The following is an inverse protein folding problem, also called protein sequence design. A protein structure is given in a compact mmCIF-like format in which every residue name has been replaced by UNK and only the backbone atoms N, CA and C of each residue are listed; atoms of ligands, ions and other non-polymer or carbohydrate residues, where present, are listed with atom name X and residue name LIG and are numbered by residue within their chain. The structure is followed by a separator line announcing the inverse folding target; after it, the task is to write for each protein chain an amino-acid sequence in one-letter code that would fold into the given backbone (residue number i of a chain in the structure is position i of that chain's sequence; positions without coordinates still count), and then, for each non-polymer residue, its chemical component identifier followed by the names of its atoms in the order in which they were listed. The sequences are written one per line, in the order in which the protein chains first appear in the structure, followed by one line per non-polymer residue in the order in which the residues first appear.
data_IF_670668826499
#
_entry.id   IF_670668826499
#
_cell.length_a   1.000
_cell.length_b   1.000
_cell.length_c   1.000
_cell.angle_alpha   90.00
_cell.angle_beta   90.00
_cell.angle_gamma   90.00
#
_symmetry.space_group_name_H-M   'P 1'
#
loop_
_entity.id
_entity.type
_entity.pdbx_description
1 polymer ?
#
# COMPACT_ATOMS: atom_id res chain seq x y z
N UNK A 1 -12.45 18.12 -6.12
CA UNK A 1 -12.73 18.03 -7.62
C UNK A 1 -10.76 17.76 -7.98
N UNK A 2 -10.55 16.24 -8.77
CA UNK A 2 -9.80 15.71 -8.89
C UNK A 2 -9.12 15.49 -10.62
N UNK A 3 -8.31 15.81 -11.13
CA UNK A 3 -7.46 14.82 -12.46
C UNK A 3 -7.25 13.72 -12.34
N UNK A 4 -7.21 13.07 -13.08
CA UNK A 4 -7.05 11.90 -13.43
C UNK A 4 -5.93 11.70 -14.47
N UNK A 5 -5.04 12.29 -13.87
CA UNK A 5 -3.33 12.04 -14.10
C UNK A 5 -2.76 10.62 -14.36
N UNK A 6 -3.06 9.98 -13.32
CA UNK A 6 -2.94 8.46 -13.78
C UNK A 6 -3.32 7.94 -14.30
N UNK A 7 -4.57 7.76 -15.22
CA UNK A 7 -4.51 7.22 -16.63
C UNK A 7 -3.79 7.47 -17.75
N UNK A 8 -2.84 8.43 -17.40
CA UNK A 8 -1.35 9.01 -18.41
C UNK A 8 -0.08 8.38 -18.00
N UNK A 9 0.01 7.67 -16.38
CA UNK A 9 1.14 7.41 -16.08
C UNK A 9 1.80 6.81 -16.58
N UNK A 10 1.59 5.68 -17.62
CA UNK A 10 2.93 5.02 -18.75
C UNK A 10 3.39 5.74 -19.70
N UNK A 11 2.07 6.66 -20.04
CA UNK A 11 3.06 7.83 -21.53
C UNK A 11 3.60 8.27 -21.44
N UNK A 12 3.37 9.11 -19.66
CA UNK A 12 4.12 10.19 -18.75
C UNK A 12 5.57 9.44 -18.35
N UNK A 13 5.84 8.15 -17.77
CA UNK A 13 6.56 7.24 -17.49
C UNK A 13 7.66 7.49 -18.89
N UNK A 14 6.92 7.01 -19.83
CA UNK A 14 7.61 6.06 -21.60
C UNK A 14 8.56 7.43 -22.21
N UNK A 15 7.65 8.45 -21.99
CA UNK A 15 8.19 9.56 -22.93
C UNK A 15 9.48 10.22 -21.94
N UNK A 16 9.58 10.19 -20.72
CA UNK A 16 10.77 10.75 -20.01
C UNK A 16 12.09 10.50 -21.13
N UNK A 17 12.39 9.52 -22.02
CA UNK A 17 13.36 9.00 -22.57
C UNK A 17 13.40 10.11 -24.12
N UNK A 18 12.66 10.30 -24.70
CA UNK A 18 12.62 11.13 -25.41
C UNK A 18 12.60 13.02 -25.46
N UNK A 19 12.69 13.20 -23.89
CA UNK A 19 12.86 14.59 -23.59
C UNK A 19 13.96 14.97 -23.36
N UNK A 20 14.57 16.49 -23.82
CA UNK A 20 15.70 16.64 -23.72
C UNK A 20 16.15 17.54 -21.84
N UNK A 21 15.91 16.65 -20.97
CA UNK A 21 15.89 16.80 -19.51
C UNK A 21 16.83 16.61 -19.07
N UNK A 22 17.30 17.20 -18.11
CA UNK A 22 18.48 16.62 -17.00
C UNK A 22 18.35 15.44 -16.50
N UNK A 23 19.07 14.95 -16.55
CA UNK A 23 19.28 13.45 -15.48
C UNK A 23 18.11 12.99 -14.40
N UNK A 24 18.70 14.04 -13.08
CA UNK A 24 17.88 14.59 -12.26
C UNK A 24 16.59 14.94 -11.76
N UNK A 25 15.77 15.77 -13.29
CA UNK A 25 14.78 15.56 -13.41
C UNK A 25 13.89 14.27 -13.80
N UNK A 26 14.80 13.81 -14.84
CA UNK A 26 14.58 12.73 -15.06
C UNK A 26 14.21 11.49 -14.06
N UNK A 27 15.27 11.40 -13.24
CA UNK A 27 15.24 10.28 -12.20
C UNK A 27 14.13 10.81 -10.91
N UNK A 28 13.87 11.83 -10.57
CA UNK A 28 12.99 12.56 -9.67
C UNK A 28 11.46 12.33 -10.51
N UNK A 29 11.31 12.38 -11.87
CA UNK A 29 9.73 12.25 -12.31
C UNK A 29 9.52 10.78 -11.77
N UNK A 30 10.53 9.81 -12.52
CA UNK A 30 10.49 8.65 -12.66
C UNK A 30 10.29 7.61 -11.16
N UNK A 31 10.81 8.47 -10.14
CA UNK A 31 10.80 8.06 -8.81
C UNK A 31 9.36 8.62 -8.21
N UNK A 32 8.95 9.77 -8.43
CA UNK A 32 7.46 10.73 -7.99
C UNK A 32 6.24 9.70 -9.08
N UNK A 33 6.42 9.33 -10.21
CA UNK A 33 5.77 8.28 -10.53
C UNK A 33 5.43 7.36 -10.37
N UNK A 34 6.40 6.14 -10.34
CA UNK A 34 7.05 5.52 -10.01
C UNK A 34 6.24 3.99 -10.04
N UNK A 35 6.36 3.65 -10.95
CA UNK A 35 5.86 2.49 -11.79
C UNK A 35 6.11 1.24 -10.54
N UNK A 36 5.48 0.26 -10.04
CA UNK A 36 5.57 -0.98 -9.76
C UNK A 36 4.81 -2.15 -10.74
N UNK A 37 5.30 -2.94 -11.39
CA UNK A 37 4.69 -4.23 -11.58
C UNK A 37 4.66 -4.98 -10.31
N UNK A 38 3.27 -5.96 -10.04
CA UNK A 38 3.00 -6.90 -9.19
C UNK A 38 2.61 -7.85 -8.93
N UNK A 39 1.92 -8.49 -8.39
CA UNK A 39 0.45 -8.99 -8.15
C UNK A 39 -0.37 -8.94 -7.22
N UNK A 40 -1.60 -8.48 -8.06
CA UNK A 40 -2.81 -8.44 -7.03
C UNK A 40 -3.17 -9.73 -6.02
N UNK A 41 -2.68 -9.91 -4.64
CA UNK A 41 -3.07 -11.44 -4.50
C UNK A 41 -4.82 -11.31 -3.81
N UNK A 42 -5.74 -11.96 -3.60
CA UNK A 42 -6.84 -12.48 -2.60
C UNK A 42 -6.91 -13.70 -1.92
N UNK A 43 -6.97 -13.51 -0.54
CA UNK A 43 -7.45 -14.42 0.22
C UNK A 43 -8.72 -14.15 1.12
N UNK A 44 -9.24 -15.59 1.71
CA UNK A 44 -10.19 -15.61 2.22
C UNK A 44 -9.48 -15.25 3.80
N UNK A 45 -10.65 -14.69 4.31
CA UNK A 45 -10.43 -14.36 6.26
C UNK A 45 -11.18 -16.19 6.62
N UNK A 46 -10.45 -16.91 7.55
CA UNK A 46 -10.69 -17.66 7.96
C UNK A 46 -12.56 -17.76 8.57
N UNK A 47 -13.45 -18.50 8.05
CA UNK A 47 -14.72 -19.02 9.25
C UNK A 47 -15.71 -17.30 8.57
N UNK A 48 -15.03 -16.61 7.92
CA UNK A 48 -16.12 -15.25 7.29
C UNK A 48 -16.14 -15.61 5.70
N UNK A 49 -17.19 -15.03 4.96
CA UNK A 49 -17.46 -14.77 3.78
C UNK A 49 -16.68 -13.19 3.36
N UNK A 50 -15.83 -13.24 3.99
CA UNK A 50 -14.37 -11.77 3.72
C UNK A 50 -13.18 -12.09 2.95
N UNK A 51 -12.96 -11.37 2.18
CA UNK A 51 -11.52 -11.67 1.34
C UNK A 51 -11.25 -10.46 1.00
N UNK A 52 -10.00 -10.59 1.57
CA UNK A 52 -8.77 -9.63 1.57
C UNK A 52 -8.03 -9.63 -0.33
N UNK A 53 -7.89 -8.57 -0.78
CA UNK A 53 -7.14 -8.34 -1.62
C UNK A 53 -5.89 -7.10 -1.50
N UNK A 54 -5.09 -7.67 -1.68
CA UNK A 54 -3.52 -6.85 -1.77
C UNK A 54 -2.59 -6.83 -3.23
N UNK A 55 -1.93 -6.09 -2.73
CA UNK A 55 -0.87 -5.75 -4.05
C UNK A 55 0.37 -6.21 -3.64
N UNK A 56 0.89 -7.05 -3.77
CA UNK A 56 2.46 -7.54 -3.75
C UNK A 56 3.24 -7.15 -5.14
N UNK A 57 4.12 -6.38 -4.28
CA UNK A 57 5.38 -4.61 -5.56
C UNK A 57 6.69 -6.31 -5.00
N UNK A 58 6.39 -7.38 -4.55
CA UNK A 58 7.68 -7.89 -3.98
C UNK A 58 7.39 -9.82 -4.19
N UNK A 59 6.55 -9.99 -5.29
CA UNK A 59 6.25 -11.65 -5.36
C UNK A 59 7.19 -12.21 -4.64
N UNK A 60 8.47 -12.35 -5.70
CA UNK A 60 9.81 -13.23 -4.59
C UNK A 60 9.39 -13.79 -3.38
N UNK A 61 9.00 -12.89 -2.75
CA UNK A 61 8.84 -13.99 -0.82
C UNK A 61 7.76 -14.36 -0.54
N UNK A 62 6.33 -14.63 -1.89
CA UNK A 62 5.50 -14.52 -1.33
C UNK A 62 5.33 -15.65 -0.30
N UNK A 63 6.42 -17.11 -0.52
CA UNK A 63 6.11 -18.09 0.03
C UNK A 63 7.00 -18.02 1.79
N UNK A 64 7.21 -16.54 1.68
CA UNK A 64 8.08 -16.08 3.17
C UNK A 64 6.73 -15.40 3.78
N UNK A 65 5.61 -15.06 3.32
CA UNK A 65 4.32 -14.24 4.17
C UNK A 65 3.99 -15.47 5.24
N UNK A 66 3.97 -14.69 6.48
CA UNK A 66 3.79 -15.50 7.44
C UNK A 66 2.45 -14.38 8.88
N UNK A 67 2.01 -13.39 8.64
CA UNK A 67 1.30 -13.04 8.77
C UNK A 67 0.44 -11.78 7.95
N UNK A 68 -0.70 -11.32 8.00
CA UNK A 68 -1.20 -10.15 7.56
C UNK A 68 -1.53 -8.85 8.23
N UNK A 69 -1.26 -7.81 7.88
CA UNK A 69 -1.51 -6.68 8.59
C UNK A 69 -2.83 -5.42 7.68
N UNK A 70 -4.07 -4.73 8.40
CA UNK A 70 -4.70 -4.65 8.19
C UNK A 70 -4.90 -2.61 8.98
N UNK A 71 -4.59 -1.84 7.78
CA UNK A 71 -5.03 -0.23 7.94
C UNK A 71 -6.00 -0.23 9.40
N UNK A 72 -5.81 0.68 10.65
CA UNK A 72 -6.14 1.07 11.85
C UNK A 72 -7.72 1.83 10.97
N UNK A 73 -7.97 2.22 10.01
CA UNK A 73 -8.95 2.96 9.32
C UNK A 73 -9.29 2.35 8.06
N UNK A 74 -9.33 0.71 8.31
CA UNK A 74 -9.81 0.63 7.09
C UNK A 74 -11.73 0.02 7.03
N UNK A 75 -12.23 -0.08 6.67
CA UNK A 75 -13.80 -0.31 6.49
C UNK A 75 -14.07 -1.17 6.99
N UNK A 76 -13.80 -2.26 6.42
CA UNK A 76 -13.72 -3.64 6.95
C UNK A 76 -13.56 -3.77 8.38
N UNK A 77 -12.34 -3.25 9.41
CA UNK A 77 -12.41 -3.76 11.01
C UNK A 77 -13.34 -3.95 11.49
N UNK A 78 -14.62 -3.09 11.45
CA UNK A 78 -15.67 -3.15 12.24
C UNK A 78 -15.70 -5.13 12.18
N UNK A 79 -16.38 -5.46 10.94
CA UNK A 79 -16.63 -6.55 10.73
C UNK A 79 -15.86 -7.59 11.15
N UNK A 80 -14.34 -7.58 10.28
CA UNK A 80 -13.23 -8.12 11.33
C UNK A 80 -13.51 -8.63 12.25
N UNK A 81 -13.23 -7.76 13.64
CA UNK A 81 -12.90 -8.03 14.91
C UNK A 81 -14.73 -8.63 15.36
N UNK A 82 -15.83 -8.73 14.94
CA UNK A 82 -17.23 -8.64 15.34
C UNK A 82 -16.85 -10.35 15.76
N UNK A 83 -17.61 -10.76 17.04
CA UNK A 83 -17.27 -11.87 17.59
C UNK A 83 -16.05 -12.57 18.33
N UNK A 84 -14.97 -11.82 18.37
CA UNK A 84 -13.81 -12.46 18.35
C UNK A 84 -13.49 -12.31 19.78
N UNK A 85 -14.19 -11.44 20.28
CA UNK A 85 -13.49 -10.92 21.97
C UNK A 85 -12.48 -9.62 22.10
N UNK A 86 -12.41 -9.60 20.98
CA UNK A 86 -11.01 -8.56 20.37
C UNK A 86 -11.73 -7.05 20.52
N UNK A 87 -12.90 -6.59 20.31
CA UNK A 87 -13.41 -5.88 19.92
C UNK A 87 -13.27 -4.39 20.68
N UNK A 88 -13.48 -4.50 21.82
CA UNK A 88 -12.73 -3.50 22.55
C UNK A 88 -11.86 -2.98 22.82
N UNK A 89 -10.58 -3.95 22.50
CA UNK A 89 -9.41 -3.45 23.19
C UNK A 89 -8.74 -3.15 21.36
N UNK A 90 -9.13 -3.50 20.25
CA UNK A 90 -9.42 -3.08 18.95
C UNK A 90 -9.71 -1.65 19.21
N UNK A 91 -10.75 -1.61 19.40
CA UNK A 91 -11.43 -0.25 19.00
C UNK A 91 -10.65 1.13 19.87
N UNK A 92 -10.22 0.59 20.91
CA UNK A 92 -9.82 1.55 21.91
C UNK A 92 -7.83 2.11 21.22
N UNK A 93 -7.39 0.59 20.39
CA UNK A 93 -6.61 0.66 19.77
C UNK A 93 -6.08 1.43 18.72
N UNK A 94 -7.79 1.58 17.76
CA UNK A 94 -7.62 2.87 16.74
C UNK A 94 -7.78 3.84 17.12
N UNK A 95 -8.57 4.40 18.07
CA UNK A 95 -8.51 5.49 18.85
C UNK A 95 -7.04 5.97 19.34
N UNK A 96 -6.75 5.26 20.07
CA UNK A 96 -5.35 5.50 20.37
C UNK A 96 -4.00 6.25 18.69
N UNK A 97 -4.54 5.28 18.31
CA UNK A 97 -3.57 5.39 16.89
C UNK A 97 -3.48 6.62 16.26
N UNK A 98 -4.77 6.92 16.09
CA UNK A 98 -5.49 7.87 15.19
C UNK A 98 -5.40 9.36 16.11
N UNK A 99 -5.06 9.38 17.20
CA UNK A 99 -5.24 10.55 18.18
C UNK A 99 -3.18 10.75 17.74
N UNK A 100 -2.70 9.80 18.11
CA UNK A 100 -0.99 9.69 17.81
C UNK A 100 -0.88 9.97 16.14
N UNK A 101 -1.44 9.91 15.09
CA UNK A 101 -1.18 10.59 13.72
C UNK A 101 -1.37 11.65 13.55
N UNK A 102 -2.54 12.04 14.07
CA UNK A 102 -2.75 13.85 14.21
C UNK A 102 -1.53 14.81 14.54
N UNK A 103 -1.00 14.15 15.95
CA UNK A 103 0.10 14.89 16.28
C UNK A 103 1.52 15.20 15.65
N UNK A 104 1.21 14.12 14.23
CA UNK A 104 2.58 14.39 13.51
C UNK A 104 4.28 14.50 14.04
N UNK A 105 3.86 13.63 15.41
CA UNK A 105 5.28 13.54 15.90
C UNK A 105 5.81 11.88 16.56
N UNK A 106 4.97 10.96 15.81
CA UNK A 106 5.76 9.49 16.15
C UNK A 106 5.85 8.93 14.47
N UNK A 107 7.27 8.76 14.73
CA UNK A 107 7.96 7.37 13.81
C UNK A 107 7.49 6.40 13.95
N UNK A 108 5.80 5.94 12.99
CA UNK A 108 5.23 4.69 13.23
C UNK A 108 5.71 3.44 12.33
N UNK A 109 6.65 3.97 11.61
CA UNK A 109 7.99 3.12 10.77
C UNK A 109 9.10 2.51 11.91
N UNK A 110 9.63 3.41 12.38
CA UNK A 110 10.80 2.91 13.54
C UNK A 110 9.89 2.20 14.67
N UNK A 111 8.84 2.59 15.15
CA UNK A 111 8.11 1.85 16.04
C UNK A 111 6.93 1.56 16.11
N UNK A 112 7.08 0.56 15.32
CA UNK A 112 5.26 -0.25 15.02
C UNK A 112 4.81 -0.96 15.79
N UNK A 113 3.86 -0.12 16.03
CA UNK A 113 2.35 -0.70 17.36
C UNK A 113 0.98 -1.36 16.36
N UNK A 114 0.98 -2.40 17.23
CA UNK A 114 -0.23 -3.38 16.39
C UNK A 114 -1.19 -3.78 17.39
N UNK A 115 -2.07 -4.69 17.01
CA UNK A 115 -2.92 -5.47 18.18
C UNK A 115 -3.73 -6.80 16.86
N UNK A 116 -3.53 -8.02 17.43
CA UNK A 116 -4.06 -9.03 17.02
C UNK A 116 -5.97 -9.00 17.21
N UNK A 117 -5.97 -9.14 15.70
CA UNK A 117 -7.86 -9.13 15.51
C UNK A 117 -8.32 -10.59 16.10
N UNK A 118 -7.88 -11.35 16.66
CA UNK A 118 -8.28 -12.75 16.60
C UNK A 118 -8.85 -13.80 15.57
N UNK A 119 -8.42 -13.00 14.06
CA UNK A 119 -8.79 -13.87 13.18
C UNK A 119 -7.32 -13.92 12.10
N UNK A 120 -7.88 -15.27 11.07
CA UNK A 120 -6.82 -15.82 10.28
C UNK A 120 -7.38 -15.39 9.01
N UNK A 121 -5.96 -15.14 8.17
CA UNK A 121 -6.16 -15.61 6.89
C UNK A 121 -5.87 -16.73 6.37
N UNK A 122 -6.34 -17.41 5.50
CA UNK A 122 -5.98 -18.94 4.93
C UNK A 122 -5.16 -18.35 3.32
N UNK A 123 -3.99 -18.38 4.06
CA UNK A 123 -2.99 -18.30 3.01
C UNK A 123 -2.55 -19.49 2.14
N UNK A 124 -3.41 -19.55 1.03
CA UNK A 124 -3.44 -20.74 0.04
C UNK A 124 -1.80 -21.35 -0.41
N UNK A 125 -1.03 -20.12 -0.64
CA UNK A 125 0.46 -20.53 -1.15
C UNK A 125 1.02 -21.62 -0.09
N UNK A 126 0.43 -21.42 1.31
CA UNK A 126 1.53 -22.27 2.11
C UNK A 126 0.78 -23.40 3.06
N UNK A 127 -0.76 -22.92 2.25
CA UNK A 127 -1.84 -23.81 3.12
C UNK A 127 -1.83 -23.65 4.92
N UNK A 128 -1.38 -22.50 5.27
CA UNK A 128 -1.23 -21.93 6.49
C UNK A 128 -2.00 -20.99 7.15
N UNK A 129 -3.02 -21.16 8.07
CA UNK A 129 -3.17 -19.85 8.48
C UNK A 129 -2.60 -18.30 9.09
N UNK A 130 -2.39 -17.88 8.67
CA UNK A 130 -1.69 -16.73 8.99
C UNK A 130 -2.49 -15.50 9.82
N UNK A 131 -2.00 -14.78 11.36
CA UNK A 131 -2.17 -14.07 11.70
C UNK A 131 -2.86 -12.85 11.31
N UNK A 132 -4.19 -12.19 11.48
CA UNK A 132 -4.28 -10.93 10.87
C UNK A 132 -4.47 -9.85 12.13
N UNK A 133 -3.66 -8.38 11.98
CA UNK A 133 -2.85 -7.86 12.64
C UNK A 133 -3.78 -6.31 12.18
N UNK A 134 -4.08 -5.74 13.40
CA UNK A 134 -4.33 -4.26 12.87
C UNK A 134 -2.23 -3.41 12.93
N UNK A 135 -2.05 -2.95 12.51
CA UNK A 135 -0.41 -2.03 12.23
C UNK A 135 -0.43 -0.45 11.98
N UNK A 136 0.21 0.05 12.70
CA UNK A 136 0.07 1.47 12.87
C UNK A 136 1.02 1.83 11.49
N UNK A 137 1.63 1.17 10.84
CA UNK A 137 2.18 1.42 9.95
C UNK A 137 1.51 0.95 8.33
N UNK A 138 0.50 0.38 8.01
CA UNK A 138 -0.40 0.12 7.72
C UNK A 138 -1.47 1.45 6.92
N UNK A 139 -1.51 1.68 5.73
CA UNK A 139 -1.94 3.19 5.37
C UNK A 139 -3.35 2.83 4.36
N UNK A 140 -4.35 2.84 4.86
CA UNK A 140 -5.80 2.93 3.81
C UNK A 140 -5.33 3.02 2.54
N UNK A 141 -5.07 4.12 2.89
CA UNK A 141 -5.01 5.08 0.67
C UNK A 141 -3.72 4.26 0.40
N UNK A 142 -3.14 3.79 0.76
CA UNK A 142 -1.93 2.97 -0.32
C UNK A 142 -2.34 1.45 -0.99
N UNK A 143 -2.21 1.26 -1.82
CA UNK A 143 -3.14 -0.28 -2.14
C UNK A 143 -4.62 -0.26 -1.97
N UNK A 144 -4.85 -1.48 -1.21
CA UNK A 144 -6.19 -2.00 -0.22
C UNK A 144 -5.80 -1.55 0.92
N UNK A 145 -4.92 -1.35 1.10
CA UNK A 145 -4.61 -1.00 3.50
C UNK A 145 -4.68 -2.66 3.80
N UNK A 146 -4.26 -3.13 2.97
CA UNK A 146 -3.87 -4.67 3.57
C UNK A 146 -3.10 -5.53 2.88
N UNK A 147 -1.93 -5.80 3.78
CA UNK A 147 -0.50 -6.22 3.25
C UNK A 147 -0.29 -7.49 3.89
N UNK A 148 0.49 -8.16 3.17
CA UNK A 148 1.25 -9.59 3.85
C UNK A 148 2.42 -9.29 3.98
N UNK A 149 2.72 -10.03 5.24
CA UNK A 149 4.19 -9.53 5.86
C UNK A 149 4.86 -10.61 6.16
N UNK A 150 6.14 -10.47 5.31
CA UNK A 150 7.30 -11.25 5.30
C UNK A 150 8.64 -11.05 5.77
N UNK A 151 9.50 -12.23 5.90
CA UNK A 151 11.04 -12.01 6.99
C UNK A 151 12.02 -11.01 6.18
N UNK A 152 11.41 -10.36 4.87
CA UNK A 152 12.10 -9.69 3.89
C UNK A 152 11.71 -8.33 4.00
N UNK A 153 10.92 -7.85 4.37
CA UNK A 153 10.83 -6.56 4.85
C UNK A 153 11.36 -5.94 6.59
N UNK A 154 11.99 -5.05 6.33
CA UNK A 154 12.84 -4.55 7.96
C UNK A 154 11.22 -4.55 8.43
N UNK A 155 10.20 -3.42 7.81
CA UNK A 155 9.42 -3.37 9.18
C UNK A 155 8.36 -4.37 9.61
N UNK A 156 8.31 -5.25 8.91
CA UNK A 156 7.30 -6.55 9.23
C UNK A 156 8.35 -7.61 10.40
N UNK A 157 9.97 -7.33 9.96
CA UNK A 157 10.75 -8.33 10.37
C UNK A 157 10.58 -7.42 11.76
N UNK A 158 11.20 -6.18 12.06
CA UNK A 158 10.81 -5.67 13.23
C UNK A 158 9.98 -5.91 14.01
N UNK A 159 8.36 -5.25 13.53
CA UNK A 159 7.05 -5.98 14.10
C UNK A 159 6.85 -7.21 14.45
N UNK A 160 6.96 -8.48 13.59
CA UNK A 160 7.20 -9.81 13.79
C UNK A 160 8.00 -10.09 15.08
N UNK A 161 9.35 -9.60 14.78
CA UNK A 161 9.75 -9.63 16.66
C UNK A 161 9.55 -9.42 17.60
N UNK A 162 9.23 -7.83 17.39
CA UNK A 162 8.49 -7.15 18.49
C UNK A 162 7.49 -7.96 19.38
N UNK A 163 6.48 -8.59 18.50
CA UNK A 163 5.31 -9.67 18.86
C UNK A 163 4.95 -11.02 18.60
N UNK A 164 6.45 -11.77 19.06
CA UNK A 164 6.49 -13.15 18.99
C UNK A 164 5.99 -13.91 17.42
N UNK A 165 5.63 -13.49 16.56
CA UNK A 165 5.35 -13.50 15.10
C UNK A 165 6.26 -14.63 14.17
N UNK A 166 5.91 -15.80 14.26
CA UNK A 166 6.92 -16.79 13.11
C UNK A 166 7.75 -16.01 11.62
N UNK A 167 9.03 -15.97 11.49
CA UNK A 167 9.04 -15.66 10.46
C UNK A 167 9.78 -16.55 9.95
N UNK A 168 9.50 -16.15 8.27
CA UNK A 168 10.25 -17.57 7.35
C UNK A 168 10.96 -17.16 6.17
N UNK A 169 12.29 -16.94 6.61
CA UNK A 169 12.90 -16.37 5.44
C UNK A 169 13.15 -17.65 4.22
N UNK A 170 13.28 -16.86 2.88
CA UNK A 170 12.86 -17.91 1.54
C UNK A 170 14.40 -17.74 1.15
N UNK A 171 14.55 -16.36 1.10
CA UNK A 171 15.80 -15.71 0.34
C UNK A 171 16.95 -15.23 1.46
N UNK A 172 18.33 -15.99 0.57
CA UNK A 172 19.47 -16.40 1.83
C UNK A 172 20.66 -15.61 1.23
N UNK A 173 21.64 -14.97 1.62
CA UNK A 173 23.13 -14.28 1.14
C UNK A 173 23.68 -15.97 0.79
N UNK A 174 24.57 -15.36 -0.36
CA UNK A 174 25.43 -16.54 -1.05
C UNK A 174 26.62 -17.03 -0.19
N UNK A 175 26.92 -16.62 0.67
CA UNK A 175 27.79 -16.72 1.92
C UNK A 175 27.43 -17.73 2.59
N UNK A 176 27.59 -19.04 2.93
CA UNK A 176 27.05 -20.27 4.47
C UNK A 176 26.90 -19.18 5.30
N UNK A 177 27.80 -18.58 5.87
CA UNK A 177 28.17 -17.89 7.01
C UNK A 177 27.52 -16.57 7.54
N UNK A 178 26.89 -15.84 6.46
CA UNK A 178 25.89 -14.86 6.47
C UNK A 178 24.30 -15.27 6.56
N UNK A 179 24.50 -16.45 5.52
CA UNK A 179 22.88 -17.34 5.69
C UNK A 179 22.35 -17.90 6.73
N UNK A 180 23.47 -18.12 7.73
CA UNK A 180 23.24 -19.22 9.09
C UNK A 180 22.68 -17.75 10.01
N UNK A 181 22.92 -16.61 9.91
CA UNK A 181 22.47 -15.23 10.44
C UNK A 181 20.87 -14.70 9.87
N UNK A 182 20.92 -15.19 8.92
CA UNK A 182 19.66 -14.85 8.35
C UNK A 182 18.59 -15.96 9.04
N UNK A 183 19.01 -17.35 8.58
CA UNK A 183 18.00 -18.37 9.48
C UNK A 183 17.83 -18.24 10.82
N UNK A 184 19.19 -17.41 11.52
CA UNK A 184 18.65 -17.27 12.75
C UNK A 184 18.00 -16.16 13.62
N UNK A 185 17.67 -15.28 12.32
CA UNK A 185 16.98 -14.56 12.46
C UNK A 185 17.46 -13.27 12.62
N UNK A 186 18.90 -12.68 12.92
CA UNK A 186 19.99 -12.15 13.71
C UNK A 186 19.50 -10.76 12.88
N UNK A 187 19.31 -10.92 11.72
CA UNK A 187 18.87 -9.26 10.98
C UNK A 187 17.87 -10.07 9.98
N UNK A 188 17.26 -8.96 9.34
CA UNK A 188 16.50 -8.93 8.02
C UNK A 188 17.15 -8.65 6.72
N UNK A 189 17.04 -9.61 6.33
CA UNK A 189 18.03 -9.68 4.54
C UNK A 189 16.61 -9.36 3.74
N UNK A 190 16.89 -8.10 2.81
CA UNK A 190 15.85 -7.66 2.07
C UNK A 190 16.61 -7.19 0.64
N UNK A 191 15.83 -6.99 -0.08
CA UNK A 191 15.64 -6.03 -1.66
C UNK A 191 17.10 -6.49 -2.28
N UNK A 192 17.81 -7.88 -1.96
CA UNK A 192 19.45 -8.34 -2.25
C UNK A 192 19.23 -8.75 -3.84
N UNK A 193 20.08 -8.11 -4.86
CA UNK A 193 19.71 -8.79 -6.05
C UNK A 193 20.62 -9.78 -6.16
N UNK A 194 21.29 -10.33 -5.37
CA UNK A 194 22.54 -11.69 -5.24
C UNK A 194 21.70 -12.59 -4.66
N UNK A 195 20.33 -12.16 -3.95
CA UNK A 195 20.15 -12.87 -2.52
C UNK A 195 19.80 -14.64 -3.93
N UNK A 196 20.00 -15.96 -3.09
CA UNK A 196 19.60 -17.03 -3.57
C UNK A 196 17.82 -17.74 -3.07
N UNK A 197 17.20 -17.84 -3.74
CA UNK A 197 15.80 -17.92 -3.20
C UNK A 197 15.74 -19.53 -2.84
N UNK A 198 15.54 -20.04 -1.83
CA UNK A 198 15.29 -21.79 -1.22
C UNK A 198 13.70 -21.99 -1.62
N UNK A 199 12.75 -21.00 -2.15
CA UNK A 199 11.50 -21.50 -1.83
C UNK A 199 10.46 -20.42 -2.68
N UNK A 200 9.94 -21.05 -3.98
CA UNK A 200 9.13 -22.26 -3.80
C UNK A 200 9.96 -23.54 -4.41
N UNK A 201 9.85 -24.24 -4.75
CA UNK A 201 11.18 -25.44 -5.14
C UNK A 201 11.50 -24.94 -6.70
N UNK A 202 10.45 -24.85 -7.97
CA UNK A 202 10.67 -23.79 -9.26
C UNK A 202 11.58 -22.75 -9.24
N UNK A 203 12.02 -22.25 -7.65
CA UNK A 203 12.82 -21.11 -8.18
C UNK A 203 13.97 -21.25 -7.15
N UNK A 204 14.21 -22.55 -6.47
CA UNK A 204 15.28 -23.15 -5.43
C UNK A 204 16.54 -22.58 -5.86
N UNK A 205 17.39 -22.52 -5.97
CA UNK A 205 18.97 -21.70 -5.95
C UNK A 205 18.96 -20.97 -7.46
N UNK A 206 17.99 -20.06 -7.59
CA UNK A 206 18.01 -18.92 -8.59
C UNK A 206 17.73 -17.47 -7.52
N UNK A 207 18.79 -16.58 -8.15
CA UNK A 207 18.91 -15.19 -8.09
C UNK A 207 17.78 -14.67 -8.16
N UNK A 208 17.42 -13.73 -6.76
CA UNK A 208 16.37 -13.30 -6.67
C UNK A 208 15.55 -11.85 -7.59
N UNK A 209 17.05 -11.27 -8.25
CA UNK A 209 16.76 -10.47 -9.12
C UNK A 209 16.13 -10.75 -10.92
N UNK A 210 16.69 -12.19 -10.71
CA UNK A 210 16.59 -12.58 -12.18
C UNK A 210 15.09 -13.55 -12.44
N UNK A 211 14.22 -13.62 -11.14
CA UNK A 211 13.12 -14.53 -11.19
C UNK A 211 11.86 -13.89 -11.29
N UNK A 212 12.06 -12.30 -11.18
CA UNK A 212 10.69 -11.73 -10.79
C UNK A 212 9.76 -12.27 -11.41
N UNK A 213 9.87 -12.31 -13.04
CA UNK A 213 8.69 -12.28 -13.99
C UNK A 213 8.06 -13.68 -14.16
N UNK A 214 9.39 -14.34 -13.86
CA UNK A 214 8.93 -15.89 -13.53
C UNK A 214 7.92 -16.45 -12.37
N UNK A 215 7.94 -15.84 -11.19
CA UNK A 215 7.51 -15.69 -9.68
C UNK A 215 5.84 -15.58 -10.33
N UNK A 216 5.77 -14.22 -10.95
CA UNK A 216 4.51 -13.66 -11.56
C UNK A 216 3.61 -14.37 -12.42
N UNK A 217 4.19 -15.06 -13.29
CA UNK A 217 3.35 -16.00 -14.08
C UNK A 217 3.16 -17.20 -12.92
N UNK A 218 4.36 -17.18 -12.20
CA UNK A 218 3.65 -19.07 -11.67
C UNK A 218 2.84 -18.34 -11.01
N UNK A 219 2.86 -17.42 -10.11
CA UNK A 219 1.64 -17.47 -8.71
C UNK A 219 0.58 -17.22 -9.82
N UNK A 220 0.07 -16.81 -10.72
CA UNK A 220 -0.82 -16.35 -11.48
C UNK A 220 -1.43 -17.85 -12.44
N UNK A 221 -0.75 -18.82 -12.64
CA UNK A 221 -1.10 -20.32 -13.35
C UNK A 221 -1.27 -20.77 -12.05
N UNK A 222 -0.59 -20.64 -10.62
CA UNK A 222 -1.71 -21.61 -9.20
C UNK A 222 -3.17 -20.99 -8.95
N UNK A 223 -3.10 -20.07 -10.01
CA UNK A 223 -4.65 -19.10 -9.21
C UNK A 223 -4.52 -18.38 -7.90
N UNK A 224 -3.35 -18.07 -7.29
CA UNK A 224 -2.89 -17.10 -6.35
C UNK A 224 -3.42 -15.69 -6.41
N UNK A 225 -3.27 -15.28 -7.52
CA UNK A 225 -3.76 -13.92 -7.58
C UNK A 225 -3.35 -13.54 -9.28
N UNK A 226 -3.66 -12.37 -9.89
CA UNK A 226 -3.45 -11.71 -10.97
C UNK A 226 -2.73 -10.71 -10.99
N UNK A 227 -1.61 -10.84 -12.00
CA UNK A 227 -0.85 -9.71 -12.38
C UNK A 227 -1.07 -8.24 -12.56
N UNK A 228 -0.84 -7.28 -12.13
CA UNK A 228 -1.01 -5.68 -11.47
C UNK A 228 -0.02 -4.64 -11.78
N UNK A 229 -0.41 -3.64 -12.50
CA UNK A 229 0.30 -2.68 -12.62
C UNK A 229 0.12 -1.62 -11.16
N UNK A 230 0.83 -1.03 -10.55
CA UNK A 230 0.48 0.13 -9.66
C UNK A 230 1.35 1.36 -9.74
N UNK A 231 1.04 2.62 -9.26
CA UNK A 231 1.78 3.60 -9.61
C UNK A 231 1.81 4.20 -8.57
N UNK A 232 2.65 5.15 -7.77
CA UNK A 232 3.17 5.94 -6.47
C UNK A 232 1.99 7.00 -6.98
N UNK A 233 2.15 7.75 -7.91
CA UNK A 233 1.27 8.73 -8.37
C UNK A 233 -0.06 8.86 -7.96
N UNK A 234 -0.56 9.94 -7.79
CA UNK A 234 -2.09 9.64 -7.29
C UNK A 234 -2.99 10.72 -8.17
N UNK A 235 -4.11 10.82 -8.11
CA UNK A 235 -4.98 11.65 -8.67
C UNK A 235 -4.74 12.99 -8.61
N UNK A 236 -4.55 14.17 -9.53
CA UNK A 236 -4.39 15.35 -8.89
C UNK A 236 -5.40 15.91 -7.84
N UNK A 237 -5.29 16.23 -6.87
CA UNK A 237 -6.53 17.26 -6.35
C UNK A 237 -6.10 18.92 -6.95
N UNK A 238 -7.61 19.07 -7.42
CA UNK A 238 -7.17 20.67 -7.88
C UNK A 238 -8.27 21.72 -7.18
N UNK A 239 -8.80 21.17 -6.86
CA UNK A 239 -10.12 21.74 -5.38
C UNK A 239 -9.30 22.73 -4.23
N UNK A 240 -9.62 23.88 -3.88
CA UNK A 240 -9.03 24.59 -3.13
C UNK A 240 -9.72 25.35 -2.03
N UNK A 241 -9.84 25.24 -1.20
CA UNK A 241 -11.15 26.32 -0.33
C UNK A 241 -10.16 27.76 -0.34
N UNK A 242 -10.07 28.52 -1.46
CA UNK A 242 -9.21 29.72 -1.42
C UNK A 242 -10.25 30.22 -2.42
N UNK A 243 -10.89 32.01 -1.64
CA UNK A 243 -11.18 32.57 -2.64
C UNK A 243 -10.25 33.07 -4.45
N UNK A 244 -9.50 33.61 -3.71
CA UNK A 244 -8.10 33.82 -5.06
C UNK A 244 -7.73 32.96 -6.15
N UNK A 245 -8.76 32.29 -7.11
CA UNK A 245 -8.56 31.33 -8.43
C UNK A 245 -9.56 31.14 -9.03
N UNK A 246 -9.48 30.57 -9.78
CA UNK A 246 -10.16 30.30 -11.09
C UNK A 246 -11.29 29.48 -10.73
N UNK A 247 -12.91 29.77 -10.41
CA UNK A 247 -14.02 28.98 -10.72
C UNK A 247 -13.78 27.69 -10.86
N UNK A 248 -13.96 26.81 -10.72
CA UNK A 248 -14.61 25.14 -10.91
C UNK A 248 -15.76 25.59 -11.88
N UNK A 249 -15.70 24.71 -13.60
CA UNK A 249 -16.85 25.28 -14.13
C UNK A 249 -18.34 24.34 -14.06
N UNK A 250 -18.79 23.88 -12.38
CA UNK A 250 -19.17 22.97 -12.37
C UNK A 250 -20.52 23.44 -11.76
N UNK A 251 -22.02 23.50 -11.72
CA UNK A 251 -22.70 23.66 -11.28
C UNK A 251 -23.87 22.21 -10.50
N UNK A 252 -23.85 22.20 -9.37
CA UNK A 252 -24.52 21.05 -8.47
C UNK A 252 -25.71 21.42 -8.53
N UNK A 253 -26.71 20.84 -9.36
CA UNK A 253 -28.42 20.83 -9.45
C UNK A 253 -28.78 19.47 -8.42
N UNK A 254 -29.61 20.09 -7.74
CA UNK A 254 -30.25 18.86 -6.29
C UNK A 254 -31.28 17.82 -7.10
N UNK A 255 -31.84 18.03 -8.28
CA UNK A 255 -32.04 17.00 -9.31
C UNK A 255 -31.54 16.27 -10.15
N UNK A 256 -30.18 17.04 -11.00
CA UNK A 256 -29.69 16.63 -11.83
C UNK A 256 -28.10 16.12 -11.24
N UNK A 257 -27.80 16.64 -10.10
CA UNK A 257 -26.26 16.09 -9.58
C UNK A 257 -25.05 17.46 -10.06
N UNK A 258 -24.04 17.07 -10.64
CA UNK A 258 -22.86 18.34 -10.59
C UNK A 258 -23.13 17.59 -12.57
N UNK A 259 -23.07 19.40 -12.70
CA UNK A 259 -23.58 19.33 -14.11
C UNK A 259 -22.22 20.42 -15.06
N UNK A 260 -21.58 20.31 -15.72
CA UNK A 260 -20.77 20.80 -15.83
C UNK A 260 -21.59 22.77 -16.60
N UNK A 261 -20.73 23.69 -16.55
CA UNK A 261 -20.91 24.68 -17.30
C UNK A 261 -21.38 24.68 -18.80
N UNK A 262 -22.04 25.03 -19.53
CA UNK A 262 -21.95 25.18 -21.12
C UNK A 262 -20.34 26.07 -21.88
N UNK A 263 -19.90 25.21 -22.58
CA UNK A 263 -18.74 26.16 -22.68
C UNK A 263 -19.20 27.63 -23.49
N UNK A 264 -20.14 27.80 -23.81
CA UNK A 264 -20.29 29.27 -24.40
C UNK A 264 -21.02 30.10 -23.16
N UNK A 265 -21.44 29.27 -22.10
CA UNK A 265 -21.45 30.75 -20.94
C UNK A 265 -20.09 30.43 -20.30
N UNK A 266 -18.67 30.03 -20.66
CA UNK A 266 -17.79 30.26 -20.09
C UNK A 266 -16.94 31.69 -20.86
N UNK A 267 -16.54 32.07 -19.84
CA UNK A 267 -16.07 31.89 -18.60
C UNK A 267 -16.60 32.16 -17.13
N UNK A 268 -16.76 31.20 -16.28
CA UNK A 268 -17.46 31.80 -14.76
C UNK A 268 -16.44 32.77 -13.99
N UNK A 269 -17.08 33.66 -14.04
CA UNK A 269 -16.30 34.84 -13.44
C UNK A 269 -16.14 34.21 -12.14
N UNK A 270 -14.91 35.26 -11.28
CA UNK A 270 -14.88 35.22 -9.72
C UNK A 270 -15.59 36.31 -9.71
N UNK A 271 -16.30 36.15 -8.95
CA UNK A 271 -17.32 37.33 -8.11
C UNK A 271 -16.85 38.43 -7.35
N UNK A 272 -16.40 39.98 -7.25
CA UNK A 272 -15.74 40.88 -7.35
C UNK A 272 -16.24 41.10 -5.93
N UNK A 273 -15.71 40.61 -4.52
CA UNK A 273 -15.27 41.20 -3.24
C UNK A 273 -14.44 42.50 -3.18
N UNK A 274 -15.60 43.29 -2.19
CA UNK A 274 -14.91 44.77 -1.97
C UNK A 274 -13.93 44.64 -0.22
N UNK A 275 -13.00 44.93 0.05
CA UNK A 275 -12.23 44.49 1.66
C UNK A 275 -12.84 45.21 2.58
N UNK A 276 -13.08 43.88 3.17
CA UNK A 276 -13.05 43.31 4.63
C UNK A 276 -13.84 41.92 4.97
N UNK A 277 -14.16 41.53 4.13
CA UNK A 277 -14.58 40.20 4.02
C UNK A 277 -13.93 38.74 4.11
N UNK A 278 -12.37 39.36 3.16
CA UNK A 278 -11.60 37.87 3.04
C UNK A 278 -11.54 37.48 4.19
N UNK A 279 -11.60 37.50 5.45
CA UNK A 279 -11.07 36.79 6.62
C UNK A 279 -12.20 35.82 7.17
N UNK A 280 -13.35 36.06 6.66
CA UNK A 280 -14.63 35.38 7.69
C UNK A 280 -15.27 34.12 7.22
N UNK A 281 -14.64 33.28 5.94
CA UNK A 281 -15.65 32.26 5.77
C UNK A 281 -14.69 31.46 5.88
N UNK A 282 -13.87 30.71 7.03
CA UNK A 282 -13.32 29.66 7.21
C UNK A 282 -13.22 29.79 8.87
N UNK A 283 -14.42 29.16 9.58
CA UNK A 283 -14.99 28.52 10.67
C UNK A 283 -15.89 27.22 10.28
#
# INVERSE_FOLDING_TARGET
WFFRITKYADRLLSNLTQIDWSEKVKIAQKQWIRKSEGINLRFKVKDMDIYFEMFDSVPQTFMAQTFTVIAPEHPMVHELIKSTGHEKPVIEFIAKIKKKKATNKYDLEKKPEGIFTGRYLEYTPTGKLIPIWIASYAIYGYGTGVVNCSAHDERDFIFAKKYGIPLHPVMFPQDPAEAKKVKNLEYCYHHAENGVLQEPVEFKGRKWGEVRLGVIEFIGKKGYGEKSVHYHLRDWLISRQRYWGPPIPMINCEKCGWQPVPEKDLPVKLPYIKGKQMFQTLS
#
